data_IF_653188016160
#
_entry.id   IF_653188016160
#
_cell.length_a   1.000
_cell.length_b   1.000
_cell.length_c   1.000
_cell.angle_alpha   90.00
_cell.angle_beta   90.00
_cell.angle_gamma   90.00
#
_symmetry.space_group_name_H-M   'P 1'
#
loop_
_entity.id
_entity.type
_entity.pdbx_description
1 polymer ?
#
# COMPACT_ATOMS: atom_id res chain seq x y z
N UNK A 1 24.19 1.64 -6.33
CA UNK A 1 23.83 1.57 -4.57
C UNK A 1 24.54 3.28 -3.71
N UNK A 2 23.80 4.74 -4.82
CA UNK A 2 23.68 6.10 -4.64
C UNK A 2 22.41 6.52 -3.53
N UNK A 3 21.04 5.65 -3.79
CA UNK A 3 19.78 5.83 -3.06
C UNK A 3 19.49 6.09 -1.54
N UNK A 4 20.22 5.25 -1.09
CA UNK A 4 20.02 4.44 0.18
C UNK A 4 20.52 5.08 1.16
N UNK A 5 21.36 6.41 0.89
CA UNK A 5 22.09 6.60 2.30
C UNK A 5 21.63 8.19 2.37
N UNK A 6 20.85 8.76 2.53
CA UNK A 6 20.46 10.46 2.30
C UNK A 6 18.90 10.00 3.22
N UNK A 7 18.20 9.80 4.05
CA UNK A 7 16.88 10.45 4.63
C UNK A 7 17.33 10.50 6.31
N UNK A 8 16.98 11.82 5.94
CA UNK A 8 17.18 12.71 7.42
C UNK A 8 15.90 12.61 7.79
N UNK A 9 15.32 11.41 8.94
CA UNK A 9 14.08 11.18 9.43
C UNK A 9 13.39 12.91 9.70
N UNK A 10 12.16 13.07 9.37
CA UNK A 10 11.14 13.64 10.08
C UNK A 10 9.85 13.47 10.27
N UNK A 11 9.71 12.58 11.28
CA UNK A 11 8.81 11.96 12.29
C UNK A 11 8.63 12.93 13.21
N UNK A 12 8.01 14.68 12.88
CA UNK A 12 6.90 15.03 13.86
C UNK A 12 5.76 15.10 13.37
N UNK A 13 5.02 14.90 14.82
CA UNK A 13 3.65 14.76 14.60
C UNK A 13 2.90 15.15 13.52
N UNK A 14 1.83 14.11 12.52
CA UNK A 14 0.60 14.19 11.93
C UNK A 14 -1.10 14.51 13.06
N UNK A 15 -0.86 15.80 13.50
CA UNK A 15 -2.11 16.22 14.51
C UNK A 15 -1.99 17.86 14.05
N UNK A 16 -3.30 18.31 13.12
CA UNK A 16 -3.16 19.86 13.22
C UNK A 16 -2.56 20.83 12.37
N UNK A 17 -2.62 20.93 11.23
CA UNK A 17 -2.47 22.48 10.79
C UNK A 17 -2.42 22.38 9.48
N UNK A 18 -4.11 22.38 8.90
CA UNK A 18 -4.48 23.09 7.42
C UNK A 18 -5.20 24.30 8.07
N UNK A 19 -4.09 25.60 8.41
CA UNK A 19 -4.74 26.96 8.45
C UNK A 19 -4.21 27.64 8.67
N UNK A 20 -4.35 28.33 7.79
CA UNK A 20 -3.51 30.11 8.09
C UNK A 20 -2.23 30.21 7.30
N UNK A 21 -1.62 31.01 6.28
CA UNK A 21 -0.50 31.84 5.72
C UNK A 21 -0.98 33.43 5.99
N UNK A 22 0.27 33.99 6.87
CA UNK A 22 -0.14 35.72 6.78
C UNK A 22 0.45 36.28 5.48
N UNK A 23 -0.36 37.10 5.25
CA UNK A 23 0.21 38.17 4.31
C UNK A 23 1.24 38.94 4.53
N UNK A 24 2.91 38.92 4.01
CA UNK A 24 3.49 40.21 4.13
C UNK A 24 3.50 41.03 2.79
N UNK A 25 3.38 42.37 2.73
CA UNK A 25 3.70 43.43 1.63
C UNK A 25 4.93 43.59 1.33
N UNK A 26 5.05 43.97 0.58
CA UNK A 26 6.31 45.09 -0.45
C UNK A 26 5.46 45.62 -1.78
N UNK A 27 5.67 46.55 -2.10
CA UNK A 27 6.29 47.77 -2.11
C UNK A 27 7.37 48.23 -3.32
N UNK A 28 5.71 48.70 -4.39
CA UNK A 28 6.43 49.49 -5.05
C UNK A 28 7.75 49.28 -5.89
N UNK A 29 7.47 50.15 -7.57
CA UNK A 29 8.19 50.88 -8.10
C UNK A 29 7.57 50.99 -9.60
N UNK A 30 7.77 51.72 -10.24
CA UNK A 30 7.38 52.04 -11.55
C UNK A 30 8.68 51.82 -12.60
N UNK A 31 7.97 51.18 -13.93
CA UNK A 31 8.53 51.95 -15.12
C UNK A 31 7.50 51.66 -16.48
N UNK A 32 7.75 52.89 -17.34
CA UNK A 32 6.37 52.94 -18.06
C UNK A 32 6.46 52.70 -19.46
N UNK A 33 5.17 52.32 -20.32
CA UNK A 33 4.95 52.95 -21.51
C UNK A 33 5.75 52.00 -22.45
N UNK A 34 4.40 51.97 -23.34
CA UNK A 34 4.21 51.40 -24.85
C UNK A 34 3.56 50.94 -25.93
N UNK A 35 2.22 52.14 -25.87
CA UNK A 35 1.40 51.94 -26.62
C UNK A 35 1.56 51.70 -28.43
N UNK A 36 1.17 50.40 -28.76
CA UNK A 36 0.88 50.15 -30.49
C UNK A 36 -0.06 49.71 -30.89
N UNK A 37 -1.33 50.15 -31.20
CA UNK A 37 -2.25 49.72 -32.11
C UNK A 37 -2.06 48.90 -33.65
N UNK A 38 -2.60 47.80 -33.41
CA UNK A 38 -2.17 47.47 -34.97
C UNK A 38 -4.00 46.65 -34.65
N UNK A 39 -4.54 47.45 -35.65
CA UNK A 39 -6.08 46.07 -35.66
C UNK A 39 -5.79 44.82 -36.79
N UNK A 40 -6.28 44.17 -36.26
CA UNK A 40 -6.29 42.81 -36.56
C UNK A 40 -8.50 42.03 -37.04
N UNK A 41 -7.72 41.56 -38.24
CA UNK A 41 -9.48 41.39 -38.80
C UNK A 41 -10.42 40.21 -37.99
N UNK A 42 -11.45 40.64 -37.29
CA UNK A 42 -12.09 39.25 -37.11
C UNK A 42 -12.95 38.73 -38.30
N UNK A 43 -12.22 37.62 -38.34
CA UNK A 43 -12.69 35.94 -38.97
C UNK A 43 -13.47 35.32 -37.58
N UNK A 44 -15.29 35.42 -37.88
CA UNK A 44 -15.63 35.07 -37.04
C UNK A 44 -15.78 33.17 -37.30
N UNK A 45 -15.04 32.11 -37.01
CA UNK A 45 -14.76 30.98 -36.74
C UNK A 45 -15.75 30.49 -35.67
N UNK A 46 -17.55 29.70 -35.99
CA UNK A 46 -17.92 29.29 -34.99
C UNK A 46 -17.26 28.38 -33.99
N UNK A 47 -17.16 29.33 -32.95
CA UNK A 47 -16.73 27.77 -31.78
C UNK A 47 -17.43 26.58 -31.74
N UNK A 48 -17.12 25.87 -32.18
CA UNK A 48 -17.42 24.34 -31.52
C UNK A 48 -17.76 24.14 -30.04
N UNK A 49 -18.79 23.74 -29.69
CA UNK A 49 -18.36 23.48 -28.16
C UNK A 49 -17.34 22.32 -28.15
N UNK A 50 -16.78 22.75 -27.89
CA UNK A 50 -15.45 21.66 -27.14
C UNK A 50 -15.98 21.12 -25.81
N UNK A 51 -16.85 20.08 -25.86
CA UNK A 51 -17.60 19.36 -24.55
C UNK A 51 -15.68 19.72 -23.43
N UNK A 52 -16.04 20.55 -22.43
CA UNK A 52 -15.32 20.41 -21.48
C UNK A 52 -15.76 19.24 -21.06
N UNK A 53 -15.19 17.66 -21.29
CA UNK A 53 -14.88 16.50 -19.93
C UNK A 53 -14.82 17.62 -18.54
N UNK A 54 -15.85 17.64 -18.21
CA UNK A 54 -16.15 18.49 -16.74
C UNK A 54 -14.83 17.43 -15.46
N UNK A 55 -14.12 18.24 -15.05
CA UNK A 55 -12.83 18.14 -14.40
C UNK A 55 -12.93 17.10 -13.03
N UNK A 56 -14.43 16.94 -13.27
CA UNK A 56 -14.73 15.98 -11.86
C UNK A 56 -14.67 14.68 -12.01
N UNK A 57 -14.07 14.08 -12.72
CA UNK A 57 -14.18 12.98 -12.90
C UNK A 57 -12.62 12.17 -13.39
N UNK A 58 -11.26 12.37 -12.50
CA UNK A 58 -10.34 11.30 -12.72
C UNK A 58 -11.07 10.44 -11.69
N UNK A 59 -11.79 9.56 -11.79
CA UNK A 59 -12.53 8.90 -11.48
C UNK A 59 -11.49 7.21 -11.86
N UNK A 60 -11.21 6.22 -10.97
CA UNK A 60 -10.45 5.58 -11.54
C UNK A 60 -10.81 4.65 -12.98
N UNK A 61 -10.12 4.01 -13.62
CA UNK A 61 -10.91 3.68 -15.16
C UNK A 61 -12.13 2.19 -15.13
N UNK A 62 -12.06 2.67 -13.80
CA UNK A 62 -12.83 1.14 -13.48
C UNK A 62 -13.59 1.56 -12.49
N UNK A 63 -14.34 2.34 -11.80
CA UNK A 63 -15.44 2.55 -11.32
C UNK A 63 -16.58 2.76 -12.07
N UNK A 64 -17.83 1.74 -11.74
CA UNK A 64 -18.68 2.15 -12.31
C UNK A 64 -19.69 3.56 -13.06
N UNK A 65 -19.42 3.67 -14.27
CA UNK A 65 -20.34 4.86 -14.54
C UNK A 65 -21.58 4.76 -14.33
N UNK A 66 -22.17 3.66 -14.05
CA UNK A 66 -23.26 3.61 -13.55
C UNK A 66 -23.14 2.96 -11.72
N UNK A 67 -23.27 3.79 -10.91
CA UNK A 67 -22.77 3.29 -9.80
C UNK A 67 -24.29 3.76 -8.48
N UNK A 68 -24.34 2.79 -7.73
CA UNK A 68 -25.12 3.02 -6.97
C UNK A 68 -26.05 4.49 -6.32
N UNK A 69 -26.86 4.78 -5.84
CA UNK A 69 -26.80 6.01 -4.98
C UNK A 69 -26.68 6.78 -3.72
N UNK A 70 -25.04 7.74 -3.92
CA UNK A 70 -24.77 7.95 -2.41
C UNK A 70 -25.10 8.27 -1.84
N UNK A 71 -25.15 8.04 -0.37
CA UNK A 71 -25.38 9.05 1.01
C UNK A 71 -23.90 9.92 1.02
N UNK A 72 -24.04 11.44 1.41
CA UNK A 72 -22.85 12.16 1.91
C UNK A 72 -22.26 11.25 3.27
N UNK A 73 -21.51 11.85 4.04
CA UNK A 73 -20.26 11.25 5.08
C UNK A 73 -21.50 11.03 6.38
N UNK A 74 -20.91 9.72 6.47
CA UNK A 74 -21.50 9.35 8.22
C UNK A 74 -20.39 9.59 9.12
N UNK A 75 -21.52 9.52 10.22
CA UNK A 75 -20.72 9.50 11.51
C UNK A 75 -20.88 8.61 12.51
N UNK A 76 -20.44 7.20 12.46
CA UNK A 76 -20.83 6.54 13.52
C UNK A 76 -20.44 6.29 14.91
N UNK A 77 -21.15 6.58 15.89
CA UNK A 77 -21.17 6.72 17.13
C UNK A 77 -22.16 6.32 18.29
N UNK A 78 -22.08 5.03 17.49
CA UNK A 78 -22.98 3.82 18.67
C UNK A 78 -22.12 2.61 17.63
N UNK A 79 -22.16 1.60 18.62
CA UNK A 79 -21.93 -0.04 18.30
C UNK A 79 -22.84 -0.81 16.97
N UNK A 80 -23.24 -1.68 16.34
CA UNK A 80 -24.28 -1.92 15.34
C UNK A 80 -23.93 -2.21 13.97
N UNK A 81 -24.36 -2.46 13.34
CA UNK A 81 -24.00 -3.22 11.70
C UNK A 81 -24.65 -1.98 10.93
N UNK A 82 -23.70 -1.70 9.77
CA UNK A 82 -23.90 -0.67 9.29
C UNK A 82 -23.99 -0.81 7.37
N UNK A 83 -24.99 -0.54 6.76
CA UNK A 83 -24.78 -0.89 5.75
C UNK A 83 -25.29 -0.20 4.65
N UNK A 84 -24.50 0.43 3.62
CA UNK A 84 -24.95 1.78 2.97
C UNK A 84 -23.94 2.13 1.55
N UNK A 85 -23.74 3.22 1.07
CA UNK A 85 -23.25 3.82 -0.41
C UNK A 85 -22.94 5.15 0.42
N UNK A 86 -21.45 5.70 0.55
CA UNK A 86 -21.40 6.95 1.27
C UNK A 86 -20.09 7.53 0.60
N UNK A 87 -20.08 8.84 0.20
CA UNK A 87 -19.42 9.50 -0.57
C UNK A 87 -18.71 11.25 -0.08
N UNK A 88 -17.42 10.70 -0.26
CA UNK A 88 -16.82 12.43 0.07
C UNK A 88 -16.12 12.84 -0.61
N UNK A 89 -16.48 14.20 -1.38
CA UNK A 89 -15.67 15.10 -2.18
C UNK A 89 -15.16 16.13 -1.40
N UNK A 90 -14.96 16.40 -0.01
CA UNK A 90 -13.95 16.66 0.55
C UNK A 90 -12.66 15.92 0.98
N UNK A 91 -11.35 16.31 0.15
CA UNK A 91 -10.44 15.37 0.66
C UNK A 91 -10.36 15.73 2.19
N UNK A 92 -10.64 16.64 2.95
CA UNK A 92 -10.11 16.42 4.32
C UNK A 92 -11.45 15.88 5.36
N UNK A 93 -12.55 15.38 4.60
CA UNK A 93 -13.48 14.44 5.39
C UNK A 93 -13.37 13.47 4.81
N UNK A 94 -13.65 11.86 5.95
CA UNK A 94 -13.65 11.23 5.15
C UNK A 94 -15.41 10.61 4.98
N UNK A 95 -15.49 9.58 4.31
CA UNK A 95 -16.63 9.12 3.86
C UNK A 95 -17.51 7.87 5.08
N UNK A 96 -16.90 8.17 5.84
CA UNK A 96 -17.15 7.30 6.96
C UNK A 96 -16.32 7.27 7.85
N UNK A 97 -16.96 7.70 9.62
CA UNK A 97 -16.03 7.82 10.32
C UNK A 97 -16.70 7.53 11.92
N UNK A 98 -15.81 6.45 12.32
CA UNK A 98 -16.25 6.22 13.37
C UNK A 98 -15.63 6.15 14.56
N UNK A 99 -16.42 6.67 15.56
CA UNK A 99 -15.84 7.75 17.01
C UNK A 99 -17.05 6.51 17.98
N UNK A 100 -16.70 5.67 17.93
CA UNK A 100 -16.93 4.54 19.42
C UNK A 100 -16.03 3.72 19.49
N UNK A 101 -15.91 3.04 20.72
CA UNK A 101 -15.58 2.00 20.72
C UNK A 101 -16.13 0.75 20.96
N UNK A 102 -17.47 0.90 21.12
CA UNK A 102 -18.54 -0.11 21.21
C UNK A 102 -18.30 -0.53 19.42
N UNK A 103 -18.98 -1.91 19.37
CA UNK A 103 -18.33 -2.62 18.17
C UNK A 103 -18.86 -2.51 17.11
N UNK A 104 -18.52 -1.80 16.06
CA UNK A 104 -19.40 -1.57 14.57
C UNK A 104 -18.59 -2.77 13.41
N UNK A 105 -20.19 -3.13 12.90
CA UNK A 105 -19.72 -3.95 11.57
C UNK A 105 -20.24 -2.52 10.50
N UNK A 106 -19.35 -2.94 9.53
CA UNK A 106 -19.87 -2.33 8.49
C UNK A 106 -19.67 -3.34 7.46
N UNK A 107 -21.02 -3.65 6.70
CA UNK A 107 -20.78 -4.56 5.65
C UNK A 107 -21.58 -3.82 4.30
N UNK A 108 -20.98 -4.76 3.31
CA UNK A 108 -22.31 -4.81 1.77
C UNK A 108 -22.55 -3.73 1.25
N UNK A 109 -21.19 -2.79 1.70
CA UNK A 109 -21.48 -1.15 1.43
C UNK A 109 -20.52 -0.72 0.49
N UNK A 110 -20.61 0.41 -0.55
CA UNK A 110 -19.63 0.95 -1.57
C UNK A 110 -19.31 2.56 -0.93
N UNK A 111 -18.43 2.29 -0.70
CA UNK A 111 -17.93 3.63 -0.38
C UNK A 111 -16.41 4.24 -1.09
N UNK A 112 -16.82 5.79 -1.73
CA UNK A 112 -15.96 6.60 -2.67
C UNK A 112 -15.27 8.12 -2.00
N UNK A 113 -14.01 8.06 -2.56
CA UNK A 113 -13.91 9.64 -1.57
C UNK A 113 -12.97 10.29 -2.01
N UNK A 114 -12.67 11.26 -1.97
CA UNK A 114 -11.33 11.95 -2.29
C UNK A 114 -10.21 12.02 -1.00
N UNK A 115 -10.51 11.66 -0.02
CA UNK A 115 -9.69 11.75 1.72
C UNK A 115 -9.72 10.15 1.44
N UNK A 116 -9.49 10.02 2.67
CA UNK A 116 -9.23 8.77 3.57
C UNK A 116 -11.57 8.08 3.16
N UNK A 117 -11.36 7.11 3.23
CA UNK A 117 -13.04 6.32 3.00
C UNK A 117 -13.40 6.13 3.91
N UNK A 118 -12.91 5.30 5.03
CA UNK A 118 -13.41 4.88 6.32
C UNK A 118 -12.34 5.52 7.25
N UNK A 119 -12.69 6.03 8.23
CA UNK A 119 -11.22 6.55 9.37
C UNK A 119 -12.35 5.97 10.84
N UNK A 120 -11.06 5.63 11.42
CA UNK A 120 -11.74 5.35 13.02
C UNK A 120 -10.62 6.03 14.22
N UNK A 121 -10.90 5.97 15.24
CA UNK A 121 -10.02 6.40 16.39
C UNK A 121 -10.80 5.25 17.63
N UNK A 122 -10.16 4.32 18.19
CA UNK A 122 -10.01 3.79 19.35
C UNK A 122 -11.48 2.86 18.98
N UNK A 123 -11.37 2.27 17.70
CA UNK A 123 -12.34 1.36 17.11
C UNK A 123 -12.21 -0.15 17.30
N UNK A 124 -13.14 -0.36 17.78
CA UNK A 124 -13.85 -2.18 17.41
C UNK A 124 -14.09 -2.43 16.48
N UNK A 125 -13.91 -2.73 14.81
CA UNK A 125 -14.29 -2.43 13.56
C UNK A 125 -14.22 -3.51 12.93
N UNK A 126 -15.16 -4.56 12.30
CA UNK A 126 -15.68 -5.30 11.14
C UNK A 126 -15.70 -4.73 10.05
N UNK A 127 -14.70 -4.50 9.11
CA UNK A 127 -15.37 -4.22 7.54
C UNK A 127 -15.23 -5.23 6.42
N UNK A 128 -16.26 -5.69 6.27
CA UNK A 128 -16.58 -6.98 5.42
C UNK A 128 -17.09 -6.72 3.98
N UNK A 129 -16.95 -7.97 2.65
CA UNK A 129 -17.71 -7.47 1.65
C UNK A 129 -18.39 -5.95 1.23
N UNK A 130 -17.22 -5.05 1.19
CA UNK A 130 -17.52 -3.25 1.37
C UNK A 130 -16.22 -3.27 -0.14
N UNK A 131 -16.79 -2.18 -1.04
CA UNK A 131 -16.53 -1.98 -1.96
C UNK A 131 -15.87 -0.49 -1.59
N UNK A 132 -14.44 -0.08 -2.18
CA UNK A 132 -13.87 1.33 -1.94
C UNK A 132 -13.19 1.84 -3.04
N UNK A 133 -13.51 3.09 -3.65
CA UNK A 133 -12.91 3.86 -4.69
C UNK A 133 -12.40 5.11 -4.34
N UNK A 134 -10.87 5.00 -4.36
CA UNK A 134 -10.40 6.35 -4.25
C UNK A 134 -10.50 7.64 -5.23
N UNK A 135 -10.92 8.98 -5.36
CA UNK A 135 -11.03 9.83 -6.09
C UNK A 135 -9.77 10.56 -6.24
N UNK A 136 -9.67 11.08 -7.20
CA UNK A 136 -8.81 12.31 -7.41
C UNK A 136 -8.99 13.10 -6.61
N UNK A 137 -7.81 13.69 -5.32
CA UNK A 137 -8.72 14.89 -4.98
C UNK A 137 -8.81 15.81 -5.43
N UNK A 138 -8.61 16.56 -6.55
CA UNK A 138 -8.45 17.75 -7.35
C UNK A 138 -7.77 19.21 -6.07
N UNK A 139 -7.04 18.24 -5.13
CA UNK A 139 -6.09 19.64 -4.43
C UNK A 139 -4.82 19.39 -4.42
N UNK A 140 -4.22 20.18 -4.41
CA UNK A 140 -2.64 20.68 -4.97
C UNK A 140 -2.07 19.81 -4.01
N UNK A 141 -1.36 19.18 -4.43
CA UNK A 141 -0.18 18.38 -3.10
C UNK A 141 -0.74 16.92 -2.77
N UNK A 142 -2.03 16.84 -2.61
CA UNK A 142 -2.49 15.48 -2.13
C UNK A 142 -2.27 14.63 -3.08
N UNK A 143 -2.88 13.19 -3.05
CA UNK A 143 -2.97 11.81 -3.36
C UNK A 143 -4.23 11.37 -2.87
N UNK A 144 -4.51 10.12 -3.39
CA UNK A 144 -6.01 9.76 -3.12
C UNK A 144 -6.00 9.06 -1.59
N UNK A 145 -6.50 8.81 -0.91
CA UNK A 145 -6.90 8.98 0.69
C UNK A 145 -7.15 7.30 0.58
N UNK A 146 -6.60 7.07 1.75
CA UNK A 146 -7.11 5.68 2.28
C UNK A 146 -8.65 4.73 2.23
N UNK A 147 -8.22 3.87 1.95
CA UNK A 147 -9.61 2.46 2.21
C UNK A 147 -10.13 2.46 3.56
N UNK A 148 -9.04 2.24 4.49
CA UNK A 148 -9.02 2.70 5.50
C UNK A 148 -7.83 2.90 6.40
N UNK A 149 -8.24 4.03 7.42
CA UNK A 149 -6.93 4.66 7.88
C UNK A 149 -7.61 4.10 9.87
N UNK A 150 -7.06 3.59 10.77
CA UNK A 150 -7.41 3.64 12.48
C UNK A 150 -6.10 3.52 12.94
N UNK A 151 -6.44 4.83 13.86
CA UNK A 151 -5.71 5.14 14.77
C UNK A 151 -5.88 4.76 16.08
N UNK A 152 -5.23 4.14 16.98
CA UNK A 152 -5.64 3.50 18.54
C UNK A 152 -6.60 2.14 18.14
N UNK A 153 -6.13 1.50 17.07
CA UNK A 153 -7.50 0.15 17.06
C UNK A 153 -7.22 -0.67 18.14
N UNK A 154 -8.58 -1.09 18.98
CA UNK A 154 -9.27 -1.80 19.53
C UNK A 154 -9.33 -3.22 19.54
N UNK A 155 -9.92 -3.16 17.96
CA UNK A 155 -9.94 -4.40 17.36
C UNK A 155 -10.22 -4.70 15.84
N UNK A 156 -9.47 -5.39 15.00
CA UNK A 156 -9.87 -4.69 13.41
C UNK A 156 -10.53 -6.23 12.95
N UNK A 157 -11.21 -6.58 11.89
CA UNK A 157 -11.30 -7.52 10.98
C UNK A 157 -11.69 -7.04 9.70
N UNK A 158 -10.89 -6.90 8.54
CA UNK A 158 -10.97 -6.31 7.55
C UNK A 158 -10.90 -7.29 6.23
N UNK A 159 -11.80 -7.98 6.01
CA UNK A 159 -12.20 -9.32 5.40
C UNK A 159 -12.93 -8.87 3.86
N UNK A 160 -13.00 -9.96 2.94
CA UNK A 160 -13.41 -10.09 1.67
C UNK A 160 -13.60 -8.62 0.67
N UNK A 161 -13.01 -7.90 0.73
CA UNK A 161 -13.28 -6.13 0.34
C UNK A 161 -12.15 -5.99 -0.61
N UNK A 162 -13.02 -5.17 -1.58
CA UNK A 162 -12.13 -5.07 -2.74
C UNK A 162 -12.25 -3.00 -2.99
N UNK A 163 -11.00 -2.85 -2.84
CA UNK A 163 -10.22 -1.08 -2.92
C UNK A 163 -9.25 -1.07 -3.68
N UNK A 164 -9.90 0.37 -4.68
CA UNK A 164 -9.04 0.44 -6.21
C UNK A 164 -8.96 1.93 -5.83
N UNK A 165 -7.60 1.95 -6.42
CA UNK A 165 -6.98 3.43 -6.55
C UNK A 165 -7.22 4.56 -5.24
N UNK A 166 -6.95 3.56 -4.29
CA UNK A 166 -6.53 4.06 -2.90
C UNK A 166 -5.33 4.36 -2.49
N UNK A 167 -5.13 4.75 -1.28
CA UNK A 167 -3.74 4.44 -0.43
C UNK A 167 -3.79 3.67 0.04
N UNK A 168 -4.48 2.19 0.23
CA UNK A 168 -4.77 1.57 0.85
C UNK A 168 -4.80 1.25 2.55
N UNK A 169 -4.45 0.43 3.61
CA UNK A 169 -4.99 0.41 4.39
C UNK A 169 -3.97 0.92 5.81
N UNK A 170 -3.79 1.13 6.07
CA UNK A 170 -3.41 1.58 7.65
C UNK A 170 -4.01 1.88 8.97
N UNK A 171 -2.82 0.76 10.01
CA UNK A 171 -3.19 0.95 11.50
C UNK A 171 -2.22 1.47 11.83
N UNK A 172 -2.11 2.56 12.87
CA UNK A 172 -1.49 3.14 14.02
C UNK A 172 -1.85 2.60 15.06
N UNK A 173 -0.86 1.73 16.07
CA UNK A 173 -0.95 1.55 17.38
C UNK A 173 -2.25 0.70 17.77
N UNK A 174 -2.21 -0.24 18.92
CA UNK A 174 -2.98 -1.02 19.25
C UNK A 174 -3.56 -0.45 20.70
N UNK A 175 -4.43 -0.76 20.94
CA UNK A 175 -5.00 -0.49 22.46
C UNK A 175 -6.04 -1.61 22.86
N UNK A 176 -6.60 -2.71 22.28
CA UNK A 176 -7.41 -3.89 22.87
C UNK A 176 -6.83 -4.76 23.64
N UNK A 177 -7.51 -5.16 24.40
CA UNK A 177 -7.39 -6.46 25.10
C UNK A 177 -6.98 -7.94 24.52
N UNK A 178 -5.79 -8.17 24.54
CA UNK A 178 -5.43 -9.40 23.47
C UNK A 178 -5.91 -11.09 24.25
N UNK A 179 -6.38 -10.60 25.87
CA UNK A 179 -6.70 -11.42 26.77
C UNK A 179 -8.32 -11.90 26.57
N UNK A 180 -9.18 -11.26 26.19
CA UNK A 180 -10.21 -10.78 25.05
C UNK A 180 -10.29 -11.22 23.67
N UNK A 181 -9.27 -12.09 22.98
CA UNK A 181 -8.92 -12.19 21.71
C UNK A 181 -8.91 -11.02 21.09
N UNK A 182 -9.05 -9.96 21.24
CA UNK A 182 -8.79 -8.38 20.50
C UNK A 182 -7.63 -8.65 19.38
N UNK A 183 -7.29 -8.10 18.39
CA UNK A 183 -6.51 -8.48 17.15
C UNK A 183 -6.76 -7.37 16.15
N UNK A 184 -5.74 -7.65 14.97
CA UNK A 184 -5.83 -7.00 13.83
C UNK A 184 -6.20 -8.19 12.47
N UNK A 185 -6.46 -8.28 11.54
CA UNK A 185 -6.81 -9.39 10.67
C UNK A 185 -7.23 -8.42 9.33
N UNK A 186 -6.52 -9.11 7.81
CA UNK A 186 -6.53 -8.17 6.91
C UNK A 186 -6.28 -9.58 5.99
N UNK A 187 -8.31 -9.98 5.52
CA UNK A 187 -8.02 -11.60 5.29
C UNK A 187 -8.82 -11.42 3.68
N UNK A 188 -8.69 -12.32 3.07
CA UNK A 188 -8.76 -11.85 1.21
C UNK A 188 -9.64 -10.88 0.81
N UNK A 189 -8.67 -9.66 0.90
CA UNK A 189 -9.17 -8.46 0.79
C UNK A 189 -8.69 -8.83 -1.00
N UNK A 190 -9.19 -7.75 -2.17
CA UNK A 190 -8.61 -7.33 -3.28
C UNK A 190 -8.32 -5.98 -3.70
N UNK A 191 -6.89 -6.04 -3.53
CA UNK A 191 -6.08 -4.53 -3.53
C UNK A 191 -6.20 -4.06 -5.19
N UNK A 192 -6.57 -3.13 -5.83
CA UNK A 192 -5.66 -2.45 -7.14
C UNK A 192 -5.19 -1.22 -6.91
N UNK A 193 -4.08 -0.93 -7.62
CA UNK A 193 -3.24 0.19 -8.22
C UNK A 193 -3.24 0.96 -6.32
N UNK A 194 -2.72 0.61 -5.74
CA UNK A 194 -2.12 1.77 -4.74
C UNK A 194 -1.72 2.23 -4.64
N UNK A 195 -2.26 4.15 -4.48
CA UNK A 195 -1.71 5.10 -4.72
C UNK A 195 -1.30 6.22 -4.32
N UNK A 196 -0.04 6.46 -4.18
CA UNK A 196 0.42 7.69 -3.31
C UNK A 196 0.59 8.78 -4.19
N UNK A 197 0.49 9.06 -5.37
CA UNK A 197 0.60 10.33 -6.21
C UNK A 197 -0.01 11.63 -6.20
N UNK A 198 1.02 12.17 -6.21
CA UNK A 198 0.64 13.84 -6.15
C UNK A 198 0.28 14.25 -6.85
N UNK A 199 -0.70 14.95 -6.82
CA UNK A 199 -2.22 15.70 -7.67
C UNK A 199 -1.81 17.16 -8.39
N UNK A 200 -1.83 17.97 -9.09
CA UNK A 200 -2.31 19.46 -9.38
C UNK A 200 -3.82 19.94 -8.35
N UNK A 201 -3.81 20.92 -8.79
CA UNK A 201 -5.38 21.13 -8.05
C UNK A 201 -6.63 21.32 -9.60
N UNK A 202 -5.90 20.68 -10.33
CA UNK A 202 -6.56 20.29 -11.34
C UNK A 202 -6.62 18.97 -11.36
N UNK A 203 -6.16 18.31 -10.74
CA UNK A 203 -6.36 17.02 -10.69
C UNK A 203 -5.05 15.44 -11.48
N UNK A 204 -4.34 16.69 -12.16
CA UNK A 204 -3.33 16.15 -12.88
C UNK A 204 -1.96 15.75 -11.79
N UNK A 205 -1.15 14.69 -12.22
CA UNK A 205 -0.46 13.93 -11.82
C UNK A 205 0.96 14.67 -12.04
N UNK A 206 1.86 15.18 -10.82
CA UNK A 206 3.06 15.86 -10.64
C UNK A 206 4.32 15.30 -11.06
N UNK A 207 4.16 13.96 -11.15
CA UNK A 207 5.14 13.04 -10.87
C UNK A 207 6.10 12.84 -9.93
N UNK A 208 5.49 13.70 -8.45
CA UNK A 208 5.75 12.97 -7.20
C UNK A 208 4.79 12.11 -6.67
N UNK A 209 5.61 11.76 -5.58
CA UNK A 209 4.51 10.70 -4.56
C UNK A 209 4.58 10.73 -2.72
N UNK A 210 3.71 10.61 -1.82
CA UNK A 210 3.49 10.03 -0.84
C UNK A 210 4.12 8.50 -0.89
N UNK A 211 4.49 8.05 0.18
CA UNK A 211 4.79 6.81 0.57
C UNK A 211 3.36 6.00 1.06
N UNK A 212 2.85 5.29 0.36
CA UNK A 212 1.77 4.83 0.87
C UNK A 212 1.71 3.39 0.82
N UNK A 213 0.77 2.28 1.17
CA UNK A 213 0.62 0.81 1.45
C UNK A 213 -0.07 0.33 1.46
N UNK A 214 -0.28 -0.96 0.84
CA UNK A 214 -1.37 -1.77 0.85
C UNK A 214 -2.13 -1.92 2.21
N UNK A 215 -1.08 -2.65 2.89
CA UNK A 215 -1.52 -3.03 4.59
C UNK A 215 -0.49 -2.41 4.84
N UNK A 216 -0.30 -1.31 6.08
CA UNK A 216 0.70 -0.92 7.00
C UNK A 216 0.28 -1.33 8.57
N UNK A 217 0.71 -1.62 9.85
CA UNK A 217 0.93 -1.31 10.57
C UNK A 217 2.10 -0.73 11.15
N UNK A 218 1.67 0.18 11.56
CA UNK A 218 2.64 1.40 12.42
C UNK A 218 2.81 1.31 13.98
N UNK A 219 3.90 0.68 14.84
CA UNK A 219 3.74 1.02 16.31
C UNK A 219 3.22 -0.03 16.64
N UNK A 220 2.71 -1.06 15.94
CA UNK A 220 1.26 -1.96 16.38
C UNK A 220 2.82 -3.47 17.22
N UNK A 221 2.73 -3.02 18.54
CA UNK A 221 3.76 -3.93 19.39
C UNK A 221 3.33 -5.27 20.06
N UNK A 222 3.75 -6.73 19.57
CA UNK A 222 3.28 -7.43 20.80
C UNK A 222 1.54 -8.18 21.15
N UNK A 223 1.33 -8.21 19.73
CA UNK A 223 -0.20 -8.24 19.51
C UNK A 223 -0.06 -9.42 19.20
N UNK A 224 -1.19 -10.77 19.86
CA UNK A 224 -1.06 -12.33 19.13
C UNK A 224 -2.40 -11.96 18.49
N UNK A 225 -2.29 -13.08 17.38
CA UNK A 225 -3.46 -13.12 16.61
C UNK A 225 -3.61 -12.34 15.54
N UNK A 226 -2.63 -11.67 14.96
CA UNK A 226 -2.45 -11.46 14.09
C UNK A 226 -2.40 -11.91 12.63
N UNK A 227 -3.19 -11.72 11.77
CA UNK A 227 -2.70 -12.31 10.56
C UNK A 227 -3.34 -11.40 9.22
N UNK A 228 -2.43 -11.88 8.46
CA UNK A 228 -2.65 -10.80 7.09
C UNK A 228 -2.26 -11.95 5.53
N UNK A 229 -3.73 -12.42 5.27
CA UNK A 229 -4.15 -13.65 4.72
C UNK A 229 -4.89 -13.72 3.30
N UNK A 230 -4.10 -14.30 2.42
CA UNK A 230 -5.26 -14.74 1.18
C UNK A 230 -5.69 -13.25 0.30
N UNK A 231 -4.67 -12.19 0.97
CA UNK A 231 -5.49 -11.26 -0.01
C UNK A 231 -4.25 -11.17 -1.33
N UNK A 232 -5.32 -10.22 -1.99
CA UNK A 232 -4.79 -9.97 -3.97
C UNK A 232 -4.55 -8.56 -3.94
N UNK A 233 -3.13 -8.29 -4.64
CA UNK A 233 -2.18 -6.98 -4.26
C UNK A 233 -1.78 -7.08 -5.41
N UNK A 234 -2.49 -6.27 -6.30
CA UNK A 234 -2.16 -6.14 -8.05
C UNK A 234 -1.93 -4.48 -8.02
N UNK A 235 -0.72 -4.46 -8.67
CA UNK A 235 -0.79 -2.27 -8.99
C UNK A 235 0.06 -2.82 -10.36
N UNK A 236 -0.47 -1.93 -11.24
CA UNK A 236 0.03 -1.72 -12.63
C UNK A 236 0.59 -0.38 -12.68
N UNK A 237 1.80 -0.03 -13.56
CA UNK A 237 3.07 0.65 -13.79
C UNK A 237 2.58 2.08 -14.37
N UNK A 238 2.58 2.98 -13.78
CA UNK A 238 1.75 4.21 -14.48
C UNK A 238 -0.13 4.41 -13.91
N UNK A 239 -0.02 3.43 -12.98
CA UNK A 239 -1.31 3.13 -12.13
C UNK A 239 -1.60 3.79 -10.57
N UNK A 240 -0.27 3.05 -10.06
CA UNK A 240 -0.30 3.25 -9.09
C UNK A 240 1.35 3.92 -8.92
N UNK A 241 1.42 4.39 -7.26
CA UNK A 241 2.87 4.54 -6.59
C UNK A 241 2.76 4.16 -5.09
N UNK A 242 2.88 2.77 -4.70
CA UNK A 242 2.85 2.04 -3.57
C UNK A 242 4.11 2.02 -3.10
N UNK A 243 4.97 2.40 -2.03
CA UNK A 243 5.95 1.96 -1.30
C UNK A 243 6.24 1.14 -0.42
N UNK A 244 5.30 -0.08 0.20
CA UNK A 244 5.25 -1.45 0.13
C UNK A 244 4.03 -1.72 -0.14
N UNK A 245 3.75 -3.11 -0.23
CA UNK A 245 2.70 -3.65 -0.07
C UNK A 245 2.33 -4.30 1.22
N UNK A 246 3.17 -4.62 1.92
CA UNK A 246 3.31 -5.08 3.08
C UNK A 246 4.30 -4.52 3.95
N UNK A 247 4.03 -3.54 5.05
CA UNK A 247 5.00 -3.17 5.81
C UNK A 247 4.31 -3.13 7.51
N UNK A 248 5.30 -3.44 8.12
CA UNK A 248 5.91 -4.25 9.48
C UNK A 248 6.32 -3.01 10.18
N UNK A 249 6.05 -1.85 10.18
CA UNK A 249 6.63 -1.04 10.47
C UNK A 249 6.97 -0.22 11.80
N UNK A 250 7.97 -0.85 12.69
CA UNK A 250 7.84 -1.04 13.96
C UNK A 250 6.97 -1.74 14.68
N UNK A 251 6.59 -2.89 13.90
CA UNK A 251 5.11 -4.12 14.64
C UNK A 251 5.49 -5.16 14.53
N UNK A 252 4.82 -5.97 15.19
CA UNK A 252 5.65 -7.57 15.77
C UNK A 252 4.50 -8.28 16.54
N UNK A 253 4.50 -9.61 16.55
CA UNK A 253 3.63 -10.50 17.21
C UNK A 253 4.25 -10.53 18.49
N UNK A 254 3.96 -11.51 19.19
CA UNK A 254 4.26 -12.09 20.28
C UNK A 254 5.36 -13.42 20.29
N UNK A 255 6.60 -14.02 21.04
CA UNK A 255 7.36 -15.32 20.61
C UNK A 255 5.90 -16.33 20.70
N UNK A 256 4.75 -16.34 21.58
CA UNK A 256 3.51 -17.59 21.32
C UNK A 256 2.89 -17.41 20.30
N UNK A 257 2.66 -16.23 19.72
CA UNK A 257 1.81 -15.86 18.69
C UNK A 257 2.62 -14.90 17.80
N UNK A 258 3.35 -15.03 16.45
CA UNK A 258 4.15 -14.46 16.06
C UNK A 258 3.17 -13.97 14.75
N UNK A 259 2.76 -12.54 13.96
CA UNK A 259 2.09 -11.83 13.27
C UNK A 259 1.91 -13.40 12.18
N UNK A 260 1.26 -13.45 11.65
CA UNK A 260 0.85 -14.81 10.53
C UNK A 260 0.81 -13.54 9.05
N UNK A 261 2.17 -13.80 7.86
CA UNK A 261 1.60 -13.34 6.68
C UNK A 261 1.84 -14.07 5.69
N UNK A 262 0.83 -14.31 5.04
CA UNK A 262 0.48 -15.74 4.54
C UNK A 262 -0.43 -16.04 3.38
N UNK A 263 0.17 -16.79 2.66
CA UNK A 263 -0.61 -16.89 1.00
C UNK A 263 -1.29 -15.95 0.35
N UNK A 264 -0.82 -14.38 0.53
CA UNK A 264 -1.04 -13.53 -0.36
C UNK A 264 -0.32 -13.73 -1.53
N UNK A 265 -0.83 -12.68 -2.75
CA UNK A 265 -0.40 -12.62 -4.20
C UNK A 265 0.10 -11.26 -4.31
N UNK A 266 1.21 -11.10 -4.38
CA UNK A 266 1.47 -9.46 -4.62
C UNK A 266 2.27 -9.83 -5.92
N UNK A 267 1.63 -8.65 -6.78
CA UNK A 267 2.36 -8.45 -8.16
C UNK A 267 2.32 -6.72 -8.60
N UNK A 268 3.49 -6.79 -8.41
CA UNK A 268 3.60 -4.91 -8.84
C UNK A 268 4.41 -4.00 -7.72
N UNK A 269 4.99 -3.52 -7.88
CA UNK A 269 5.23 -2.35 -7.36
C UNK A 269 6.24 -0.98 -7.62
N UNK A 270 5.89 -0.04 -8.11
CA UNK A 270 6.04 0.64 -9.36
C UNK A 270 6.57 2.24 -8.79
N UNK A 271 7.86 2.71 -9.23
CA UNK A 271 7.46 4.16 -9.34
C UNK A 271 6.73 4.95 -10.37
N UNK A 272 6.61 6.41 -10.37
CA UNK A 272 5.46 7.31 -10.43
C UNK A 272 5.49 7.17 -12.08
N UNK A 273 7.09 7.12 -12.53
CA UNK A 273 7.32 6.93 -14.02
C UNK A 273 8.28 6.27 -14.05
N UNK A 274 7.99 4.56 -14.50
CA UNK A 274 8.45 3.38 -14.15
C UNK A 274 9.91 2.90 -15.02
N UNK A 275 9.73 3.87 -16.07
CA UNK A 275 11.02 4.30 -16.93
C UNK A 275 12.06 5.50 -16.83
N UNK A 276 11.50 6.18 -16.44
CA UNK A 276 12.71 7.83 -16.33
C UNK A 276 13.02 8.14 -14.82
N UNK A 277 11.80 7.74 -13.66
CA UNK A 277 12.90 7.70 -12.53
C UNK A 277 14.17 7.21 -12.17
N UNK A 278 14.62 7.90 -11.62
CA UNK A 278 15.98 7.60 -10.97
C UNK A 278 16.21 6.65 -10.27
N UNK A 279 15.20 6.86 -8.75
CA UNK A 279 14.87 6.01 -7.55
C UNK A 279 13.53 5.30 -7.44
N UNK A 280 13.55 4.30 -6.71
CA UNK A 280 12.40 3.58 -6.19
C UNK A 280 13.09 3.20 -5.37
N UNK A 281 12.30 3.04 -4.20
CA UNK A 281 12.45 1.73 -3.01
C UNK A 281 11.34 1.51 -2.53
N UNK A 282 10.46 1.10 -3.29
CA UNK A 282 9.17 -0.04 -3.09
C UNK A 282 9.28 -1.49 -3.33
N UNK A 283 8.40 -2.25 -2.83
CA UNK A 283 8.84 -3.66 -2.89
C UNK A 283 7.22 -4.23 -2.54
N UNK A 284 7.76 -5.44 -1.89
CA UNK A 284 6.57 -6.40 -1.80
C UNK A 284 6.38 -6.38 -0.48
N UNK A 285 7.31 -7.01 0.24
CA UNK A 285 7.09 -7.07 1.97
C UNK A 285 8.12 -6.55 2.81
N UNK A 286 7.99 -6.02 3.35
CA UNK A 286 9.15 -5.06 4.73
C UNK A 286 8.86 -5.42 5.82
N UNK A 287 9.51 -5.66 6.32
CA UNK A 287 9.78 -6.50 8.14
C UNK A 287 10.97 -5.72 8.60
N UNK A 288 10.63 -5.35 10.00
CA UNK A 288 11.76 -4.47 10.85
C UNK A 288 12.28 -3.21 10.80
N UNK A 289 11.87 -2.80 9.62
CA UNK A 289 11.85 -0.94 9.65
C UNK A 289 11.47 -0.35 10.71
N UNK A 290 12.25 1.08 10.96
CA UNK A 290 12.09 1.96 11.88
C UNK A 290 12.97 2.28 12.64
N UNK A 291 13.36 3.00 13.44
CA UNK A 291 14.71 3.45 14.23
C UNK A 291 14.25 3.05 15.89
N UNK A 292 14.54 1.08 16.28
CA UNK A 292 14.16 1.41 17.18
C UNK A 292 15.34 0.52 18.15
N UNK A 293 15.64 1.11 19.12
CA UNK A 293 16.70 0.40 20.60
C UNK A 293 16.16 -0.40 21.18
N UNK A 294 15.19 0.20 21.65
CA UNK A 294 14.20 -0.85 22.78
C UNK A 294 13.56 -1.83 22.10
N UNK A 295 13.96 -3.44 22.99
CA UNK A 295 13.27 -4.16 22.74
C UNK A 295 11.86 -4.38 23.28
N UNK A 296 11.31 -3.64 23.65
CA UNK A 296 9.92 -3.44 23.90
C UNK A 296 9.06 -2.83 22.67
N UNK A 297 9.54 -2.35 21.97
CA UNK A 297 8.66 -1.54 20.66
C UNK A 297 9.75 -1.87 19.20
N UNK A 298 10.69 -2.49 19.32
CA UNK A 298 11.39 -3.18 17.80
C UNK A 298 10.49 -4.27 17.49
N UNK A 299 10.38 -3.90 16.07
CA UNK A 299 9.87 -5.31 14.98
C UNK A 299 10.14 -6.42 15.58
N UNK A 300 9.39 -7.65 15.67
CA UNK A 300 10.11 -8.90 15.68
C UNK A 300 8.24 -9.75 15.38
N UNK A 301 8.99 -11.20 15.70
CA UNK A 301 8.01 -12.32 16.16
C UNK A 301 7.17 -12.23 14.97
N UNK A 302 7.35 -12.36 13.56
CA UNK A 302 6.64 -12.14 12.51
C UNK A 302 7.16 -13.77 11.35
N UNK A 303 6.17 -14.04 10.82
CA UNK A 303 6.17 -15.28 9.80
C UNK A 303 5.65 -14.94 8.83
N UNK A 304 6.30 -15.04 7.87
CA UNK A 304 6.31 -14.94 6.12
C UNK A 304 6.06 -15.97 5.10
N UNK A 305 5.19 -16.42 4.90
CA UNK A 305 5.50 -17.61 4.29
C UNK A 305 3.94 -17.83 3.35
N UNK A 306 4.75 -18.96 2.60
CA UNK A 306 3.87 -19.24 1.32
C UNK A 306 3.29 -18.43 0.33
N UNK A 307 3.28 -16.94 0.36
CA UNK A 307 3.31 -16.14 -0.31
C UNK A 307 3.92 -15.95 -1.40
N UNK A 308 3.06 -15.53 -2.68
CA UNK A 308 3.51 -15.19 -4.20
C UNK A 308 3.83 -13.87 -4.71
N UNK A 309 4.81 -13.09 -4.76
CA UNK A 309 5.24 -12.21 -4.53
C UNK A 309 6.05 -11.99 -6.28
N UNK A 310 5.54 -10.83 -7.59
CA UNK A 310 5.63 -10.81 -8.29
C UNK A 310 6.20 -9.40 -9.10
N UNK A 311 6.87 -9.39 -9.72
CA UNK A 311 7.21 -8.03 -10.55
C UNK A 311 6.68 -6.79 -9.44
N UNK A 312 7.30 -7.14 -8.27
CA UNK A 312 7.91 -5.57 -7.54
C UNK A 312 9.77 -5.35 -7.95
N UNK A 313 9.44 -3.90 -7.72
CA UNK A 313 10.43 -3.28 -8.58
C UNK A 313 11.42 -3.37 -7.49
N UNK A 314 11.59 -2.61 -6.64
CA UNK A 314 12.63 -2.95 -5.64
C UNK A 314 13.01 -4.14 -5.29
N UNK A 315 12.04 -4.84 -4.03
CA UNK A 315 12.45 -6.20 -3.49
C UNK A 315 11.11 -6.58 -3.79
N UNK A 316 11.36 -8.56 -3.31
CA UNK A 316 9.95 -8.95 -3.31
C UNK A 316 9.86 -8.87 -1.46
N UNK A 317 10.88 -9.49 -0.62
CA UNK A 317 10.87 -9.61 0.51
C UNK A 317 12.37 -8.49 1.36
N UNK A 318 11.69 -7.96 2.31
CA UNK A 318 13.18 -7.02 3.03
C UNK A 318 12.61 -7.67 4.72
N UNK A 319 14.24 -7.99 4.88
CA UNK A 319 14.22 -8.11 6.37
C UNK A 319 15.48 -6.91 6.79
N UNK A 320 14.63 -5.91 6.97
CA UNK A 320 15.70 -4.49 7.84
C UNK A 320 15.82 -3.84 8.81
N UNK A 321 15.70 -4.87 9.74
CA UNK A 321 15.84 -4.75 10.81
C UNK A 321 14.72 -5.54 12.38
N UNK A 322 14.71 -5.35 13.48
CA UNK A 322 14.28 -6.24 14.04
C UNK A 322 14.41 -7.03 14.71
N UNK A 323 13.35 -8.31 15.00
CA UNK A 323 14.40 -9.93 15.16
C UNK A 323 13.39 -11.15 15.74
N UNK A 324 13.78 -12.57 15.53
CA UNK A 324 12.55 -13.48 15.55
C UNK A 324 12.14 -13.42 14.61
N UNK A 325 12.44 -13.13 13.45
CA UNK A 325 11.24 -12.95 12.06
C UNK A 325 11.54 -14.51 11.17
N UNK A 326 10.61 -15.05 10.69
CA UNK A 326 10.48 -16.57 9.91
C UNK A 326 10.37 -15.97 8.59
N UNK A 327 11.03 -16.19 7.78
CA UNK A 327 10.58 -15.87 5.93
C UNK A 327 10.92 -17.13 5.37
N UNK A 328 9.70 -17.77 4.94
CA UNK A 328 9.97 -19.10 4.51
C UNK A 328 9.30 -19.58 3.49
N UNK A 329 9.26 -20.67 2.43
CA UNK A 329 8.11 -21.42 1.74
C UNK A 329 7.33 -20.34 0.29
N UNK A 330 7.83 -18.89 0.18
CA UNK A 330 7.49 -18.26 -0.54
C UNK A 330 8.25 -18.19 -1.89
N UNK A 331 7.14 -17.89 -2.58
CA UNK A 331 7.92 -18.10 -4.12
C UNK A 331 7.95 -16.64 -4.96
N UNK A 332 8.88 -16.17 -5.11
CA UNK A 332 9.27 -14.97 -5.54
C UNK A 332 9.90 -14.54 -6.85
N UNK A 333 9.19 -14.25 -7.72
CA UNK A 333 9.46 -14.40 -9.06
C UNK A 333 9.48 -12.47 -9.83
N UNK A 334 10.70 -12.78 -10.52
CA UNK A 334 10.80 -11.18 -11.45
C UNK A 334 10.93 -11.97 -12.77
N UNK A 335 10.70 -11.75 -13.64
CA UNK A 335 11.74 -11.33 -15.02
C UNK A 335 12.29 -10.33 -15.10
N UNK A 336 12.76 -9.18 -14.20
CA UNK A 336 13.14 -7.89 -14.25
C UNK A 336 12.46 -6.89 -15.51
N UNK A 337 11.64 -7.63 -16.22
CA UNK A 337 10.62 -6.18 -17.24
C UNK A 337 9.37 -6.01 -16.68
N UNK A 338 9.10 -4.96 -16.80
CA UNK A 338 7.90 -4.56 -16.96
C UNK A 338 6.71 -5.04 -17.88
N UNK A 339 5.32 -5.39 -17.66
CA UNK A 339 4.26 -6.18 -18.36
C UNK A 339 4.47 -6.00 -19.99
N UNK A 340 5.32 -4.48 -20.73
CA UNK A 340 4.94 -4.06 -21.99
C UNK A 340 6.23 -5.07 -22.43
N UNK A 341 7.37 -5.45 -21.70
CA UNK A 341 8.24 -6.01 -22.11
C UNK A 341 9.87 -5.34 -21.85
N UNK A 342 9.41 -3.87 -21.65
CA UNK A 342 10.93 -2.99 -21.12
C UNK A 342 11.88 -3.53 -20.17
N UNK A 343 12.74 -2.90 -20.06
CA UNK A 343 13.41 -3.72 -18.74
C UNK A 343 13.39 -2.94 -17.62
N UNK A 344 12.54 -3.06 -16.44
CA UNK A 344 12.96 -2.73 -15.09
C UNK A 344 14.01 -1.85 -14.81
N UNK A 345 13.94 -0.55 -14.64
CA UNK A 345 15.34 -0.23 -14.12
C UNK A 345 15.49 -0.40 -12.52
N UNK A 346 14.36 -0.63 -11.83
CA UNK A 346 14.20 -0.67 -10.89
C UNK A 346 14.26 -1.72 -9.77
N UNK A 347 14.50 -2.67 -11.08
CA UNK A 347 14.64 -4.17 -10.14
C UNK A 347 16.08 -4.08 -9.79
N UNK A 348 15.40 -4.71 -8.48
CA UNK A 348 16.96 -5.25 -7.30
C UNK A 348 16.65 -5.92 -7.01
N UNK A 349 16.10 -6.91 -5.62
CA UNK A 349 16.54 -8.10 -5.26
C UNK A 349 15.39 -8.71 -4.67
N UNK A 350 15.58 -9.98 -4.71
CA UNK A 350 14.07 -11.07 -4.33
C UNK A 350 14.14 -11.02 -2.90
N UNK A 351 15.27 -11.45 -2.23
CA UNK A 351 14.91 -11.40 -0.90
C UNK A 351 16.49 -10.19 -0.24
N UNK A 352 16.25 -9.43 0.60
CA UNK A 352 17.34 -9.05 1.48
C UNK A 352 17.05 -9.05 3.13
N UNK A 353 18.48 -9.08 3.69
CA UNK A 353 18.63 -9.71 5.05
C UNK A 353 19.82 -8.18 5.49
N UNK A 354 19.39 -7.72 5.54
CA UNK A 354 20.16 -6.44 5.95
C UNK A 354 19.77 -5.49 7.07
N UNK A 355 20.24 -5.53 8.33
CA UNK A 355 20.60 -4.54 9.38
C UNK A 355 20.47 -3.05 9.50
N UNK A 356 19.59 -2.46 8.32
CA UNK A 356 19.87 -1.28 7.70
C UNK A 356 20.00 -0.02 8.57
N UNK A 357 19.49 -0.10 9.81
CA UNK A 357 19.34 0.65 10.77
C UNK A 357 20.80 1.06 11.60
N UNK A 358 21.15 -0.33 11.63
CA UNK A 358 22.56 0.08 11.79
C UNK A 358 23.55 -0.02 10.85
N UNK A 359 23.18 0.31 9.63
CA UNK A 359 24.33 0.85 8.57
C UNK A 359 24.93 -0.35 8.74
N UNK A 360 24.53 -1.67 8.63
CA UNK A 360 24.99 -3.42 8.56
C UNK A 360 26.02 -3.49 9.78
N UNK A 361 26.04 -2.59 10.27
CA UNK A 361 26.72 -3.36 11.85
C UNK A 361 26.36 -4.79 12.27
N UNK A 362 27.61 -5.28 12.64
CA UNK A 362 27.24 -6.68 13.07
C UNK A 362 27.20 -6.41 14.69
N UNK A 363 26.19 -7.37 15.58
CA UNK A 363 26.17 -7.62 16.81
C UNK A 363 25.25 -6.90 17.51
N UNK A 364 24.40 -6.40 16.59
CA UNK A 364 22.78 -5.09 16.97
C UNK A 364 22.03 -6.39 18.41
N UNK A 365 21.74 -5.59 19.56
CA UNK A 365 20.98 -6.26 19.94
C UNK A 365 19.62 -6.31 19.73
N UNK A 366 19.11 -5.24 19.13
CA UNK A 366 17.73 -5.28 17.96
C UNK A 366 17.67 -6.21 16.81
N UNK A 367 18.75 -6.05 16.21
CA UNK A 367 18.83 -7.61 15.28
C UNK A 367 19.53 -8.75 15.39
N UNK A 368 18.33 -10.01 15.43
CA UNK A 368 18.77 -11.23 15.93
C UNK A 368 17.86 -12.53 15.43
N UNK A 369 18.43 -13.73 15.78
CA UNK A 369 17.34 -14.85 14.94
C UNK A 369 16.43 -14.68 14.69
N UNK A 370 16.70 -13.70 13.17
CA UNK A 370 16.19 -13.92 11.81
C UNK A 370 16.47 -15.00 11.03
N UNK A 371 15.17 -15.67 10.60
CA UNK A 371 15.58 -16.77 9.04
C UNK A 371 15.04 -16.36 7.90
N UNK A 372 15.54 -16.35 7.26
CA UNK A 372 15.24 -16.69 5.51
C UNK A 372 15.42 -17.93 4.70
N UNK A 373 14.51 -18.61 5.08
CA UNK A 373 14.80 -20.12 4.20
C UNK A 373 14.14 -21.10 3.44
N UNK A 374 14.01 -21.98 3.07
CA UNK A 374 13.38 -22.68 1.77
C UNK A 374 12.46 -21.97 0.83
N UNK A 375 12.79 -20.51 0.37
CA UNK A 375 11.87 -19.76 -0.44
C UNK A 375 12.65 -19.94 -1.59
N UNK A 376 10.93 -20.03 -2.50
CA UNK A 376 12.11 -20.05 -4.61
C UNK A 376 12.12 -19.04 -4.80
N UNK A 377 13.47 -18.48 -5.10
CA UNK A 377 13.38 -17.04 -5.98
C UNK A 377 14.02 -16.96 -7.31
N UNK A 378 13.37 -16.19 -8.03
CA UNK A 378 13.48 -16.09 -9.46
C UNK A 378 13.60 -14.86 -9.39
N UNK A 379 15.37 -13.75 -9.35
CA UNK A 379 14.86 -12.32 -9.73
C UNK A 379 15.92 -11.79 -10.68
N UNK A 380 15.43 -11.98 -11.78
CA UNK A 380 16.22 -11.72 -12.95
C UNK A 380 16.61 -10.03 -12.97
N UNK A 381 17.88 -9.62 -13.45
CA UNK A 381 18.17 -8.33 -13.54
C UNK A 381 18.79 -8.28 -15.09
N UNK A 382 19.40 -6.75 -15.20
CA UNK A 382 19.78 -7.19 -16.52
C UNK A 382 21.01 -5.53 -16.34
N UNK A 383 22.36 -6.08 -16.88
CA UNK A 383 23.08 -5.33 -16.76
C UNK A 383 23.48 -4.03 -18.11
N UNK A 384 24.53 -3.20 -17.88
CA UNK A 384 25.02 -2.23 -18.73
C UNK A 384 24.68 -2.71 -20.91
N UNK A 385 24.46 -3.80 -20.40
CA UNK A 385 24.86 -4.43 -22.02
C UNK A 385 23.86 -4.84 -22.05
N UNK A 386 23.02 -5.34 -21.32
CA UNK A 386 21.30 -6.43 -21.21
C UNK A 386 21.60 -7.57 -21.15
N UNK A 387 22.85 -7.79 -20.65
CA UNK A 387 22.77 -9.21 -20.17
C UNK A 387 22.34 -9.43 -19.00
N UNK A 388 21.40 -10.72 -18.83
CA UNK A 388 20.37 -11.42 -17.74
C UNK A 388 21.73 -11.58 -16.23
N UNK A 389 21.32 -11.77 -15.37
CA UNK A 389 21.97 -11.71 -14.12
C UNK A 389 21.22 -12.43 -12.94
N UNK A 390 21.37 -12.95 -12.10
CA UNK A 390 19.84 -13.14 -11.36
C UNK A 390 20.70 -12.61 -9.87
N UNK A 391 19.81 -12.10 -8.95
CA UNK A 391 20.04 -11.26 -7.19
C UNK A 391 18.75 -11.81 -6.95
N UNK A 392 18.85 -12.78 -6.58
CA UNK A 392 17.88 -14.00 -5.58
C UNK A 392 18.15 -13.57 -3.87
N UNK A 393 18.92 -13.40 -3.33
CA UNK A 393 19.30 -13.35 -2.18
C UNK A 393 20.57 -12.42 -1.94
N UNK A 394 20.54 -11.51 -1.38
CA UNK A 394 21.33 -9.89 -0.63
C UNK A 394 21.17 -10.22 0.77
N UNK A 395 21.76 -11.08 1.69
CA UNK A 395 22.04 -11.52 3.37
C UNK A 395 22.83 -10.84 3.95
N UNK A 396 23.69 -9.34 3.72
CA UNK A 396 24.86 -8.93 4.30
C UNK A 396 25.16 -9.25 6.45
N UNK A 397 23.71 -9.01 6.63
CA UNK A 397 23.58 -9.22 7.74
C UNK A 397 23.15 -10.69 8.60
N UNK A 398 22.69 -11.28 7.91
CA UNK A 398 22.90 -12.76 7.81
C UNK A 398 23.68 -13.64 8.92
N UNK A 399 23.88 -13.31 10.04
CA UNK A 399 25.05 -13.76 11.09
C UNK A 399 24.73 -14.70 12.04
N UNK A 400 25.57 -15.62 11.46
CA UNK A 400 25.45 -16.80 12.91
C UNK A 400 25.45 -16.56 13.96
N UNK A 401 26.29 -15.88 14.30
CA UNK A 401 26.77 -14.65 15.83
C UNK A 401 25.68 -14.33 16.22
N UNK A 402 24.82 -13.56 15.25
CA UNK A 402 23.51 -13.60 16.07
C UNK A 402 22.27 -14.09 15.89
N UNK A 403 22.56 -15.41 16.05
CA UNK A 403 21.35 -16.33 15.66
C UNK A 403 20.81 -16.15 14.18
N UNK A 404 21.51 -15.44 12.79
CA UNK A 404 20.68 -15.23 11.91
C UNK A 404 20.62 -16.38 10.93
N UNK A 405 19.78 -17.21 10.33
CA UNK A 405 19.95 -18.29 9.33
C UNK A 405 19.90 -17.49 7.57
N UNK A 406 20.05 -17.85 6.85
CA UNK A 406 19.91 -17.59 5.40
C UNK A 406 20.28 -18.66 4.68
N UNK A 407 19.85 -19.95 4.53
CA UNK A 407 19.89 -20.96 4.13
C UNK A 407 18.94 -21.97 3.32
N UNK A 408 19.22 -22.85 2.51
CA UNK A 408 18.12 -23.63 1.72
C UNK A 408 17.18 -22.68 1.07
N UNK A 409 17.49 -21.71 0.55
CA UNK A 409 17.09 -20.59 -0.44
C UNK A 409 17.03 -21.32 -1.77
N UNK A 410 16.23 -22.11 -3.03
CA UNK A 410 16.50 -22.56 -3.75
C UNK A 410 16.26 -21.49 -5.05
N UNK A 411 17.00 -21.45 -5.99
CA UNK A 411 16.94 -20.35 -6.99
C UNK A 411 15.50 -20.88 -7.80
N UNK A 412 15.17 -20.56 -8.60
CA UNK A 412 14.00 -20.73 -10.06
C UNK A 412 14.72 -21.33 -11.05
N UNK A 413 14.66 -22.45 -11.53
CA UNK A 413 14.78 -22.93 -12.84
C UNK A 413 15.18 -22.01 -14.05
N UNK A 414 15.94 -21.61 -14.42
CA UNK A 414 16.26 -20.64 -15.43
C UNK A 414 15.98 -20.91 -16.74
N UNK A 415 15.07 -20.19 -17.68
CA UNK A 415 14.69 -18.41 -17.59
C UNK A 415 13.74 -18.44 -17.18
N UNK A 416 13.37 -17.11 -16.27
CA UNK A 416 12.54 -16.84 -16.01
C UNK A 416 12.09 -15.85 -16.62
N UNK A 417 10.28 -15.98 -17.64
CA UNK A 417 9.70 -15.48 -18.51
C UNK A 417 8.60 -14.34 -18.14
N UNK A 418 8.13 -13.48 -18.36
CA UNK A 418 6.78 -13.34 -18.21
C UNK A 418 5.30 -14.20 -18.54
N UNK A 419 5.84 -14.98 -18.74
CA UNK A 419 4.74 -16.48 -18.90
C UNK A 419 4.64 -17.24 -17.44
N UNK A 420 6.31 -16.92 -16.90
CA UNK A 420 6.28 -17.50 -15.71
C UNK A 420 5.41 -16.87 -15.04
N UNK A 421 5.42 -15.39 -14.66
CA UNK A 421 5.11 -14.36 -13.39
C UNK A 421 3.34 -15.48 -13.98
N UNK A 422 3.07 -15.14 -15.16
CA UNK A 422 1.28 -15.11 -15.27
C UNK A 422 0.67 -16.51 -14.65
N UNK A 423 1.84 -17.49 -14.90
CA UNK A 423 1.55 -19.37 -14.38
C UNK A 423 1.36 -18.83 -12.48
N UNK A 424 2.29 -17.98 -11.49
CA UNK A 424 2.19 -18.02 -10.56
C UNK A 424 0.54 -17.16 -10.48
N UNK A 425 -0.11 -16.71 -10.72
CA UNK A 425 -1.46 -16.61 -10.40
C UNK A 425 -2.24 -17.50 -10.90
N UNK A 426 -2.17 -18.52 -11.78
CA UNK A 426 -2.91 -19.75 -11.77
C UNK A 426 -2.84 -20.53 -10.78
N UNK A 427 -1.08 -20.66 -10.20
CA UNK A 427 -1.32 -21.44 -9.04
C UNK A 427 -1.58 -21.43 -7.87
N UNK A 428 -1.94 -19.44 -7.76
CA UNK A 428 -2.60 -18.84 -6.39
C UNK A 428 -3.80 -19.08 -6.58
N UNK A 429 -4.59 -19.01 -7.82
CA UNK A 429 -6.04 -19.00 -7.76
C UNK A 429 -6.07 -20.68 -7.63
N UNK A 430 -5.26 -21.96 -8.09
CA UNK A 430 -5.61 -22.83 -7.35
C UNK A 430 -5.64 -23.23 -6.13
N UNK A 431 -4.60 -22.42 -5.26
CA UNK A 431 -4.55 -22.32 -3.82
C UNK A 431 -6.06 -22.07 -3.11
N UNK A 432 -6.31 -21.14 -3.87
CA UNK A 432 -7.66 -20.70 -3.59
C UNK A 432 -8.94 -21.81 -3.59
N UNK A 433 -8.89 -22.55 -4.83
CA UNK A 433 -10.03 -23.50 -5.12
C UNK A 433 -9.58 -24.23 -4.09
N UNK A 434 -8.26 -24.75 -3.81
CA UNK A 434 -8.02 -26.14 -3.19
C UNK A 434 -8.45 -25.68 -1.74
N UNK A 435 -8.47 -24.57 -0.97
CA UNK A 435 -8.92 -23.87 -0.12
C UNK A 435 -10.32 -23.42 0.70
N UNK A 436 -11.42 -23.36 -0.93
CA UNK A 436 -12.65 -23.20 -0.43
C UNK A 436 -12.47 -21.62 -0.45
N UNK A 437 -11.34 -20.68 -0.94
CA UNK A 437 -11.42 -19.32 -0.51
C UNK A 437 -12.14 -18.11 -1.92
N UNK A 438 -13.24 -17.40 -1.22
CA UNK A 438 -12.95 -16.38 -2.16
C UNK A 438 -12.33 -15.37 -1.67
N UNK A 439 -12.15 -14.10 -2.79
CA UNK A 439 -10.89 -13.23 -2.81
C UNK A 439 -12.01 -11.84 -3.25
N UNK A 440 -12.35 -10.88 -1.94
CA UNK A 440 -12.94 -9.28 -2.59
C UNK A 440 -14.10 -9.94 -2.27
N UNK A 441 -15.33 -9.02 -2.72
CA UNK A 441 -16.60 -9.05 -2.81
C UNK A 441 -17.07 -10.23 -3.50
N UNK A 442 -17.72 -11.22 -3.14
CA UNK A 442 -18.66 -12.21 -3.94
C UNK A 442 -19.35 -11.31 -4.46
N UNK A 443 -19.61 -12.04 -6.06
CA UNK A 443 -20.33 -11.01 -6.83
C UNK A 443 -21.60 -10.75 -6.45
N UNK A 444 -22.41 -9.67 -7.15
CA UNK A 444 -23.28 -9.15 -6.65
C UNK A 444 -24.80 -10.16 -6.03
N UNK A 445 -25.38 -9.98 -4.60
CA UNK A 445 -26.73 -10.84 -4.35
C UNK A 445 -27.68 -10.59 -5.26
N UNK A 446 -27.98 -12.10 -6.02
CA UNK A 446 -29.10 -11.69 -6.26
C UNK A 446 -30.10 -11.18 -5.31
N UNK A 447 -30.97 -10.03 -6.46
CA UNK A 447 -31.49 -8.82 -5.38
C UNK A 447 -33.24 -10.09 -5.15
N UNK A 448 -32.80 -10.06 -3.39
CA UNK A 448 -34.32 -10.46 -3.38
C UNK A 448 -35.54 -9.73 -3.52
N UNK A 449 -36.54 -10.17 -4.33
CA UNK A 449 -37.29 -9.94 -4.46
C UNK A 449 -38.05 -9.63 -3.23
N UNK A 450 -38.10 -8.52 -3.05
CA UNK A 450 -39.42 -7.91 -2.20
C UNK A 450 -41.01 -8.11 -3.13
N UNK A 451 -41.59 -8.97 -2.21
CA UNK A 451 -42.84 -9.15 -2.81
C UNK A 451 -44.12 -8.07 -1.62
N UNK A 452 -44.56 -7.38 -2.45
CA UNK A 452 -45.54 -6.43 -1.45
C UNK A 452 -45.92 -6.78 -0.23
#
# INVERSE_FOLDING_TARGET
MKAINNHEERSVTENARAAHAPARATGRTLFRAGFLLGTLTLALTACVPTQMTDPRTIVPDNDPSVGPIYSGPLVITRGGTYQGNWQSFDPAVPAVMVRTREPVIIENSVVRGRGDLIRGEEADLTLRNTTGYGLNPLTGGAFPGRFLSVYRAVNLVVENNTLRGTSGMYVNLFVGDSAAGQTLKFLRNRVSNVDGRYVTQMGKLTGKRYYVQAIQLNAVNRVPGIEIAWNEIINAPGQSAVEENISMYESGGTAASPVQIHDNYIDGAYAVRPLDDREYSGGGIMLGDGLQTDMNVVGGYVDVYNNQILRTSNQGIAVAGGHNQRVYGNRIISSGRLPGGEINPHANVGIYVWNSQARGAQGSATFFNNSVQNNLIGWTRFDSRGQVYYNNLWAPSCLAASGNICKDNQDWPVPISQEVERQELTLWQKKLRDANIVVGVAGTPKTATTRP
#
